data_IF_580921038531
#
_entry.id   IF_580921038531
#
_cell.length_a   1.000
_cell.length_b   1.000
_cell.length_c   1.000
_cell.angle_alpha   90.00
_cell.angle_beta   90.00
_cell.angle_gamma   90.00
#
_symmetry.space_group_name_H-M   'P 1'
#
loop_
_entity.id
_entity.type
_entity.pdbx_description
1 polymer ?
#
# COMPACT_ATOMS: atom_id res chain seq x y z
N UNK A 1 28.99 -51.00 51.95
CA UNK A 1 29.17 -50.03 51.69
C UNK A 1 29.31 -48.72 50.28
N UNK A 2 28.79 -47.85 50.00
CA UNK A 2 27.94 -47.61 49.03
C UNK A 2 28.67 -47.58 47.72
N UNK A 3 28.71 -47.86 46.30
CA UNK A 3 28.72 -47.36 45.15
C UNK A 3 28.23 -46.19 44.78
N UNK A 4 29.14 -45.92 44.16
CA UNK A 4 29.12 -44.63 42.80
C UNK A 4 27.92 -44.02 42.40
N UNK A 5 27.66 -43.11 41.93
CA UNK A 5 27.63 -42.28 40.45
C UNK A 5 27.39 -40.95 40.59
N UNK A 6 28.69 -39.90 39.54
CA UNK A 6 28.25 -38.51 39.54
C UNK A 6 27.59 -38.71 38.19
N UNK A 7 26.62 -37.76 37.88
CA UNK A 7 26.02 -37.23 36.60
C UNK A 7 25.33 -36.11 37.05
N UNK A 8 26.00 -34.72 36.26
CA UNK A 8 25.14 -33.63 36.15
C UNK A 8 23.72 -33.13 35.82
N UNK A 9 23.10 -32.71 36.67
CA UNK A 9 22.28 -31.86 36.21
C UNK A 9 22.53 -31.00 35.30
N UNK A 10 23.00 -30.63 34.12
CA UNK A 10 23.14 -29.84 33.07
C UNK A 10 21.66 -29.27 32.85
N UNK A 11 21.09 -28.03 33.96
CA UNK A 11 19.79 -27.48 33.46
C UNK A 11 20.13 -26.60 32.19
N UNK A 12 19.78 -27.37 30.96
CA UNK A 12 19.69 -26.48 29.81
C UNK A 12 18.10 -25.87 29.74
N UNK A 13 17.83 -24.13 29.93
CA UNK A 13 17.07 -23.54 29.93
C UNK A 13 17.38 -23.36 28.54
N UNK A 14 16.30 -23.83 27.63
CA UNK A 14 16.11 -23.65 26.21
C UNK A 14 15.86 -22.02 26.33
N UNK A 15 16.03 -21.17 25.85
CA UNK A 15 16.27 -19.61 25.91
C UNK A 15 15.55 -19.80 23.96
N UNK A 16 14.31 -19.81 24.15
CA UNK A 16 13.23 -19.78 22.87
C UNK A 16 13.73 -18.27 22.43
N UNK A 17 14.80 -17.94 22.30
CA UNK A 17 14.94 -16.54 21.44
C UNK A 17 14.63 -16.45 20.34
N UNK A 18 13.04 -16.15 20.24
CA UNK A 18 12.17 -15.70 19.36
C UNK A 18 12.97 -14.21 18.92
N UNK A 19 13.39 -14.32 17.77
CA UNK A 19 14.34 -13.38 16.80
C UNK A 19 12.97 -12.36 16.24
N UNK A 20 12.45 -11.25 17.02
CA UNK A 20 11.65 -10.60 16.40
C UNK A 20 11.84 -10.22 14.78
N UNK A 21 11.84 -10.84 13.61
CA UNK A 21 12.49 -10.23 12.42
C UNK A 21 11.82 -8.83 12.42
N UNK A 22 13.02 -7.82 12.35
CA UNK A 22 12.14 -6.62 11.99
C UNK A 22 11.95 -6.57 10.68
N UNK A 23 10.69 -5.46 10.90
CA UNK A 23 10.25 -5.11 9.62
C UNK A 23 11.01 -4.65 8.41
N UNK A 24 10.48 -4.83 7.15
CA UNK A 24 11.31 -4.78 5.50
C UNK A 24 10.49 -3.84 5.23
N UNK A 25 10.48 -3.32 4.06
CA UNK A 25 10.45 -2.75 3.14
C UNK A 25 9.78 -3.57 1.97
N UNK A 26 8.63 -4.05 1.75
CA UNK A 26 8.00 -5.38 0.75
C UNK A 26 8.27 -4.70 -0.59
N UNK A 27 7.34 -3.63 -0.94
CA UNK A 27 7.43 -2.94 -2.06
C UNK A 27 7.27 -1.08 -1.91
N UNK A 28 8.30 -0.38 -2.58
CA UNK A 28 8.20 0.96 -2.40
C UNK A 28 8.01 1.47 -4.02
N UNK A 29 7.35 2.40 -4.09
CA UNK A 29 7.27 3.15 -5.28
C UNK A 29 7.61 4.65 -5.23
N UNK A 30 8.58 5.32 -5.49
CA UNK A 30 8.93 6.83 -5.96
C UNK A 30 8.56 7.44 -7.29
N UNK A 31 8.00 8.34 -7.71
CA UNK A 31 7.66 8.94 -8.30
C UNK A 31 8.41 9.81 -9.36
N UNK A 32 9.56 10.62 -8.68
CA UNK A 32 10.06 11.56 -8.87
C UNK A 32 10.80 11.58 -9.89
N UNK A 33 10.78 10.60 -10.66
CA UNK A 33 11.55 10.73 -12.22
C UNK A 33 10.41 10.87 -13.48
N UNK A 34 9.15 10.09 -12.72
CA UNK A 34 7.98 10.13 -13.66
C UNK A 34 7.92 11.78 -14.09
N UNK A 35 6.84 12.08 -15.04
CA UNK A 35 6.72 12.89 -15.86
C UNK A 35 4.81 13.13 -16.24
N UNK A 36 3.92 13.77 -16.61
CA UNK A 36 2.83 13.88 -17.16
C UNK A 36 1.83 12.74 -16.10
N UNK A 37 2.21 12.98 -14.90
CA UNK A 37 0.88 11.56 -14.36
C UNK A 37 1.35 10.37 -13.94
N UNK A 38 2.32 9.97 -14.57
CA UNK A 38 3.26 8.59 -14.44
C UNK A 38 2.60 7.56 -15.60
N UNK A 39 3.06 6.64 -15.87
CA UNK A 39 3.34 5.38 -16.79
C UNK A 39 2.56 4.22 -15.71
N UNK A 40 1.27 4.10 -15.91
CA UNK A 40 0.56 2.80 -15.46
C UNK A 40 1.74 1.26 -15.64
N UNK A 41 1.58 0.43 -14.92
CA UNK A 41 2.66 -0.67 -14.59
C UNK A 41 4.07 -0.43 -14.39
N UNK A 42 4.25 0.67 -13.20
CA UNK A 42 5.40 1.45 -12.84
C UNK A 42 5.60 0.23 -11.66
N UNK A 43 6.80 -0.20 -12.01
CA UNK A 43 7.49 -0.98 -10.99
C UNK A 43 7.84 -0.53 -9.57
N UNK A 44 7.96 -1.13 -8.62
CA UNK A 44 8.21 -0.73 -7.48
C UNK A 44 9.99 -0.17 -7.69
N UNK A 45 10.22 1.43 -6.83
CA UNK A 45 11.73 1.43 -6.80
C UNK A 45 12.37 0.93 -6.07
N UNK A 46 12.04 0.48 -5.08
CA UNK A 46 12.44 -0.75 -4.33
C UNK A 46 11.16 -1.91 -4.14
N UNK A 47 12.33 -2.94 -4.19
CA UNK A 47 11.01 -4.42 -3.78
C UNK A 47 12.20 -5.57 -3.07
N UNK A 48 11.00 -6.07 -2.54
CA UNK A 48 12.12 -7.40 -1.57
C UNK A 48 12.53 -8.37 -2.98
N UNK A 49 13.73 -9.05 -2.44
CA UNK A 49 13.72 -10.53 -3.09
C UNK A 49 13.28 -11.22 -3.57
N UNK A 50 12.44 -11.50 -2.62
CA UNK A 50 11.26 -12.43 -1.78
C UNK A 50 9.89 -12.53 -3.13
N UNK A 51 9.63 -11.23 -3.53
CA UNK A 51 8.44 -10.98 -4.41
C UNK A 51 8.84 -10.46 -5.61
N UNK A 52 7.91 -10.55 -6.23
CA UNK A 52 7.31 -10.02 -7.89
C UNK A 52 6.24 -9.38 -7.63
N UNK A 53 6.38 -8.09 -8.53
CA UNK A 53 5.30 -7.16 -8.54
C UNK A 53 4.57 -7.19 -10.30
N UNK A 54 3.31 -6.96 -10.07
CA UNK A 54 2.85 -6.24 -11.44
C UNK A 54 2.89 -4.72 -11.62
N UNK A 55 3.57 -3.79 -10.68
CA UNK A 55 3.59 -2.63 -10.84
C UNK A 55 1.85 -2.25 -10.10
N UNK A 56 1.85 -0.40 -10.49
CA UNK A 56 1.05 0.16 -10.10
C UNK A 56 0.27 0.70 -11.55
N UNK A 57 -0.95 0.65 -11.27
CA UNK A 57 -2.33 1.03 -12.12
C UNK A 57 -3.21 2.12 -11.87
N UNK A 58 -3.60 2.41 -12.82
CA UNK A 58 -4.97 3.50 -12.31
C UNK A 58 -6.14 2.68 -13.15
N UNK A 59 -7.26 2.92 -12.24
CA UNK A 59 -8.50 2.04 -12.52
C UNK A 59 -8.92 3.08 -13.86
N UNK A 60 -9.54 2.51 -14.95
CA UNK A 60 -10.04 2.54 -15.85
C UNK A 60 -10.74 3.79 -16.22
N UNK A 61 -11.59 4.27 -15.03
CA UNK A 61 -12.49 4.77 -14.77
C UNK A 61 -11.89 6.37 -14.61
N UNK A 62 -10.53 6.61 -14.25
CA UNK A 62 -10.07 7.87 -14.42
C UNK A 62 -9.63 8.45 -15.72
N UNK A 63 -9.89 9.93 -16.08
CA UNK A 63 -9.69 10.49 -16.86
C UNK A 63 -7.62 10.41 -17.22
N UNK A 64 -7.35 9.58 -18.19
CA UNK A 64 -5.68 9.50 -18.64
C UNK A 64 -5.40 10.92 -19.81
N UNK A 65 -6.51 11.80 -19.65
CA UNK A 65 -6.22 12.97 -20.56
C UNK A 65 -5.73 13.82 -19.33
N UNK A 66 -4.39 14.33 -19.12
CA UNK A 66 -3.72 14.84 -17.85
C UNK A 66 -3.64 16.33 -19.00
N UNK A 67 -4.76 17.16 -18.90
CA UNK A 67 -4.21 18.42 -19.37
C UNK A 67 -3.38 19.24 -17.95
N UNK A 68 -3.47 18.41 -16.81
CA UNK A 68 -2.44 18.72 -15.98
C UNK A 68 -1.59 17.79 -15.85
N UNK A 69 -0.44 18.00 -16.67
CA UNK A 69 0.66 16.94 -16.43
C UNK A 69 1.76 17.45 -15.28
N UNK A 70 1.80 16.86 -13.93
CA UNK A 70 2.39 17.03 -13.25
C UNK A 70 3.79 16.12 -12.92
N UNK A 71 4.59 16.32 -13.25
CA UNK A 71 6.18 15.83 -12.90
C UNK A 71 6.16 15.39 -11.41
N UNK A 72 6.79 14.24 -11.51
CA UNK A 72 7.60 13.70 -10.12
C UNK A 72 6.02 13.16 -9.44
N UNK A 73 4.98 13.23 -10.06
CA UNK A 73 3.73 12.31 -9.50
C UNK A 73 3.43 11.43 -10.19
N UNK A 74 2.34 10.37 -9.78
CA UNK A 74 1.85 9.49 -10.22
C UNK A 74 0.10 9.41 -9.77
N UNK A 75 -1.07 9.86 -10.92
CA UNK A 75 -2.32 9.74 -10.72
C UNK A 75 -2.61 10.23 -11.96
N UNK A 76 -3.68 10.70 -11.67
CA UNK A 76 -4.92 11.01 -12.13
C UNK A 76 -6.22 12.22 -11.63
N UNK A 77 -6.72 12.36 -12.50
CA UNK A 77 -8.32 13.09 -12.43
C UNK A 77 -9.86 11.92 -12.00
N UNK A 78 -10.92 12.52 -12.00
CA UNK A 78 -11.97 11.83 -11.90
C UNK A 78 -12.32 11.18 -11.35
N UNK A 79 -11.37 11.63 -9.84
CA UNK A 79 -12.39 10.09 -8.50
C UNK A 79 -13.67 10.77 -7.95
N UNK A 80 -13.70 9.92 -7.81
CA UNK A 80 -15.72 9.93 -6.86
C UNK A 80 -15.65 11.05 -6.11
N UNK A 81 -17.07 11.31 -6.48
CA UNK A 81 -17.89 12.65 -5.74
C UNK A 81 -18.97 11.98 -5.07
N UNK A 82 -18.87 10.78 -4.71
CA UNK A 82 -20.15 10.21 -3.68
C UNK A 82 -19.27 10.28 -2.37
N UNK A 83 -20.00 11.40 -1.55
CA UNK A 83 -20.04 11.81 -0.32
C UNK A 83 -19.83 10.60 0.99
N UNK A 84 -20.81 9.24 0.78
CA UNK A 84 -21.10 8.50 1.36
C UNK A 84 -20.60 7.59 1.47
N UNK A 85 -19.56 7.18 0.68
CA UNK A 85 -18.64 5.86 1.06
C UNK A 85 -17.86 5.50 -0.91
N UNK A 86 -17.31 4.77 -1.20
CA UNK A 86 -16.41 4.15 -2.07
C UNK A 86 -16.91 3.79 -3.09
N UNK A 87 -18.32 3.29 -2.63
CA UNK A 87 -18.74 2.74 -3.75
C UNK A 87 -19.10 2.86 -5.24
N UNK A 88 -19.51 3.98 -5.36
CA UNK A 88 -19.18 5.06 -6.95
C UNK A 88 -17.75 4.20 -7.33
N UNK A 89 -17.22 4.75 -6.81
CA UNK A 89 -15.31 4.69 -6.96
C UNK A 89 -15.11 3.37 -7.40
N UNK A 90 -15.45 2.11 -6.81
CA UNK A 90 -15.50 0.75 -7.37
C UNK A 90 -16.30 0.37 -8.85
N UNK A 91 -17.51 0.96 -8.64
CA UNK A 91 -19.00 0.62 -9.47
C UNK A 91 -17.49 0.66 -10.72
N UNK A 92 -17.22 2.80 -10.96
CA UNK A 92 -16.57 3.31 -12.63
C UNK A 92 -15.36 3.06 -12.07
N UNK A 93 -14.50 2.28 -11.66
CA UNK A 93 -13.38 1.67 -11.96
C UNK A 93 -12.52 3.12 -11.47
N UNK A 94 -12.73 3.80 -10.81
CA UNK A 94 -12.09 5.36 -9.88
C UNK A 94 -10.95 4.87 -9.12
N UNK A 95 -10.17 4.24 -9.29
CA UNK A 95 -9.47 3.78 -8.20
C UNK A 95 -7.95 3.08 -8.31
N UNK A 96 -6.79 3.05 -7.52
CA UNK A 96 -5.75 2.99 -7.61
C UNK A 96 -4.98 1.43 -7.18
N UNK A 97 -4.58 0.56 -8.10
CA UNK A 97 -4.65 -0.64 -7.80
C UNK A 97 -2.73 -1.10 -7.90
N UNK A 98 -1.93 -1.78 -7.21
CA UNK A 98 -0.90 -2.27 -7.07
C UNK A 98 -1.11 -3.94 -6.44
N UNK A 99 0.29 -4.62 -7.34
CA UNK A 99 0.26 -6.28 -6.40
C UNK A 99 1.20 -6.12 -6.74
N UNK A 100 1.66 -7.48 -6.15
CA UNK A 100 3.10 -8.47 -5.61
C UNK A 100 2.26 -9.84 -5.36
N UNK A 101 3.40 -10.73 -5.53
CA UNK A 101 3.29 -11.92 -5.65
C UNK A 101 4.48 -13.13 -4.80
N UNK A 102 3.87 -13.55 -3.55
CA UNK A 102 5.27 -14.10 -2.60
C UNK A 102 5.59 -15.11 -3.03
N UNK A 103 7.45 -14.51 -3.20
CA UNK A 103 8.01 -15.92 -3.82
C UNK A 103 8.98 -16.50 -3.01
N UNK A 104 8.93 -15.51 -1.93
CA UNK A 104 9.86 -16.62 -0.73
C UNK A 104 9.36 -18.07 -0.32
N UNK A 105 10.77 -18.85 0.56
CA UNK A 105 9.87 -19.62 1.20
C UNK A 105 9.27 -19.59 2.60
N UNK A 106 9.27 -18.70 2.74
CA UNK A 106 8.70 -18.50 4.27
C UNK A 106 7.06 -17.70 3.70
N UNK A 107 5.90 -17.75 4.77
CA UNK A 107 4.72 -16.67 4.56
C UNK A 107 4.87 -15.64 5.04
N UNK A 108 4.65 -14.34 3.82
CA UNK A 108 4.89 -13.51 4.41
C UNK A 108 3.42 -12.30 5.18
N UNK A 109 4.19 -11.76 5.84
CA UNK A 109 3.41 -10.96 6.72
C UNK A 109 3.00 -9.20 6.45
N UNK A 110 2.41 -8.97 6.33
CA UNK A 110 2.77 -7.65 6.39
C UNK A 110 1.91 -6.44 7.38
N UNK A 111 2.65 -5.61 7.47
CA UNK A 111 2.59 -4.80 9.11
C UNK A 111 2.00 -3.98 8.78
N UNK A 112 2.66 -2.80 7.43
CA UNK A 112 1.62 -1.73 7.35
C UNK A 112 1.80 -0.55 5.64
N UNK A 113 1.16 0.05 5.54
CA UNK A 113 1.30 0.74 4.52
C UNK A 113 1.86 2.03 4.90
N UNK A 114 3.06 2.83 4.60
CA UNK A 114 3.62 3.69 5.50
C UNK A 114 2.92 4.91 4.81
N UNK A 115 2.54 6.34 5.40
CA UNK A 115 2.06 7.51 5.23
C UNK A 115 2.00 7.33 3.99
N UNK A 116 1.32 7.64 3.30
CA UNK A 116 1.55 7.96 1.74
C UNK A 116 1.61 9.70 1.33
N UNK A 117 2.72 10.39 0.81
CA UNK A 117 2.60 11.13 -0.28
C UNK A 117 1.75 11.67 -1.13
N UNK A 118 0.80 12.51 -1.05
CA UNK A 118 -0.11 12.45 -1.61
C UNK A 118 0.00 13.97 -2.34
N UNK A 119 -0.56 14.25 -3.59
CA UNK A 119 -1.16 16.07 -3.93
C UNK A 119 -2.26 15.62 -4.42
N UNK A 120 -3.36 16.59 -4.01
CA UNK A 120 -4.40 16.66 -4.12
C UNK A 120 -5.49 18.33 -4.85
N UNK A 121 -6.04 18.68 -5.18
CA UNK A 121 -7.10 19.79 -5.41
C UNK A 121 -7.41 19.82 -3.79
N UNK A 122 -8.05 21.60 -4.14
CA UNK A 122 -9.39 22.04 -3.36
C UNK A 122 -10.85 21.33 -3.12
N UNK A 123 -11.20 20.47 -4.62
CA UNK A 123 -12.19 19.68 -4.77
C UNK A 123 -11.58 18.02 -4.65
N UNK A 124 -10.68 17.68 -4.73
CA UNK A 124 -9.98 16.60 -4.79
C UNK A 124 -10.95 15.69 -4.03
N UNK A 125 -10.47 14.02 -3.60
CA UNK A 125 -10.72 13.33 -2.83
C UNK A 125 -10.25 13.36 -1.73
N UNK A 126 -11.15 13.70 -0.62
CA UNK A 126 -10.54 13.55 1.02
C UNK A 126 -10.86 12.13 1.92
N UNK A 127 -11.58 11.36 1.44
CA UNK A 127 -11.18 9.92 1.92
C UNK A 127 -10.70 9.05 1.17
N UNK A 128 -10.30 8.28 1.58
CA UNK A 128 -9.44 7.02 1.25
C UNK A 128 -9.71 5.28 1.49
N UNK A 129 -10.14 4.63 1.46
CA UNK A 129 -10.64 3.31 1.04
C UNK A 129 -9.49 2.05 0.65
N UNK A 130 -8.44 1.39 1.80
CA UNK A 130 -7.79 0.72 1.25
C UNK A 130 -8.72 -0.71 1.41
N UNK A 131 -8.29 -1.63 0.38
CA UNK A 131 -8.71 -3.10 0.39
C UNK A 131 -7.74 -3.89 -0.39
N UNK A 132 -7.93 -5.46 0.12
CA UNK A 132 -7.05 -5.72 -0.36
C UNK A 132 -8.09 -7.66 -1.13
N UNK A 133 -7.44 -7.95 -1.85
CA UNK A 133 -7.63 -8.99 -2.62
C UNK A 133 -6.52 -10.59 -2.90
N UNK A 134 -7.33 -11.43 -2.67
CA UNK A 134 -6.13 -12.95 -3.56
C UNK A 134 -6.40 -13.13 -4.59
N UNK A 135 -7.79 -12.78 -5.28
CA UNK A 135 -8.14 -13.13 -6.57
C UNK A 135 -8.42 -12.40 -7.23
N UNK A 136 -7.94 -11.20 -7.02
CA UNK A 136 -8.15 -9.96 -7.70
C UNK A 136 -9.34 -9.31 -8.54
N UNK A 137 -10.83 -10.15 -7.85
CA UNK A 137 -11.89 -10.18 -8.09
C UNK A 137 -12.94 -9.73 -6.48
N UNK A 138 -12.82 -10.27 -5.76
CA UNK A 138 -13.67 -10.24 -4.66
C UNK A 138 -12.45 -9.02 -3.93
N UNK A 139 -12.89 -7.89 -3.22
CA UNK A 139 -11.89 -6.85 -2.64
C UNK A 139 -12.40 -7.09 -1.02
N UNK A 140 -11.95 -6.91 -0.04
CA UNK A 140 -12.31 -6.50 1.02
C UNK A 140 -11.62 -5.62 1.45
N UNK A 141 -12.91 -4.57 2.66
CA UNK A 141 -11.77 -3.64 3.47
C UNK A 141 -10.86 -4.02 4.47
N UNK A 142 -10.48 -2.92 4.33
CA UNK A 142 -8.64 -2.94 5.57
C UNK A 142 -9.16 -1.96 6.46
N UNK A 143 -9.51 -0.22 6.03
CA UNK A 143 -9.99 0.67 6.76
C UNK A 143 -10.04 1.78 5.65
N UNK A 144 -10.47 3.02 6.15
CA UNK A 144 -10.80 4.20 5.37
C UNK A 144 -10.52 5.36 6.41
N UNK A 145 -9.02 5.98 5.63
CA UNK A 145 -8.26 7.31 6.22
C UNK A 145 -9.27 8.37 5.80
N UNK A 146 -9.13 9.38 5.98
CA UNK A 146 -9.25 10.85 5.87
C UNK A 146 -8.10 11.91 5.62
N UNK A 147 -8.03 12.98 4.94
CA UNK A 147 -7.09 14.05 4.63
C UNK A 147 -7.79 15.37 4.82
N UNK A 148 -7.49 15.93 5.36
CA UNK A 148 -7.60 17.57 5.03
C UNK A 148 -8.16 18.36 4.18
N UNK A 149 -8.95 18.82 3.14
CA UNK A 149 -9.48 19.49 2.16
C UNK A 149 -8.16 20.29 1.95
N UNK A 150 -7.52 20.57 1.26
CA UNK A 150 -6.40 21.59 1.09
C UNK A 150 -7.24 22.38 0.61
N UNK A 151 -6.31 23.82 0.89
CA UNK A 151 -7.50 25.30 0.13
C UNK A 151 -6.88 25.57 -1.62
N UNK A 152 -5.83 25.24 -1.65
CA UNK A 152 -5.40 24.79 -3.21
C UNK A 152 -4.69 23.54 -3.78
N UNK A 153 -3.79 23.69 -4.52
CA UNK A 153 -3.15 22.23 -4.92
C UNK A 153 -2.31 22.14 -4.37
N UNK A 154 -2.22 20.87 -3.58
CA UNK A 154 -1.02 21.13 -2.42
C UNK A 154 -0.63 19.01 -2.09
N UNK A 155 0.71 19.33 -1.67
CA UNK A 155 1.10 18.02 -1.43
C UNK A 155 0.91 17.68 0.04
N UNK A 156 0.24 16.25 0.82
CA UNK A 156 -0.38 16.21 1.90
C UNK A 156 0.73 14.69 2.50
N UNK A 157 0.36 14.33 3.50
CA UNK A 157 0.68 13.51 4.25
C UNK A 157 -0.46 12.51 4.69
N UNK A 158 -0.84 11.49 4.63
CA UNK A 158 -1.59 10.54 5.07
C UNK A 158 -1.41 9.58 6.27
N UNK A 159 -2.30 9.69 7.07
CA UNK A 159 -1.65 8.48 7.83
C UNK A 159 -1.60 7.33 7.54
N UNK A 160 -0.82 6.24 8.97
CA UNK A 160 0.02 5.16 8.13
C UNK A 160 -2.03 4.49 8.16
N UNK A 161 -1.90 2.98 7.25
CA UNK A 161 -2.23 2.33 7.12
C UNK A 161 -2.14 0.77 7.87
N UNK A 162 -2.33 0.05 9.25
CA UNK A 162 -2.06 -0.82 9.68
C UNK A 162 -2.61 -2.12 9.00
N UNK A 163 -1.83 -3.03 8.53
CA UNK A 163 -1.96 -3.94 8.23
C UNK A 163 -1.91 -5.42 9.05
N UNK A 164 -1.46 -5.20 10.10
CA UNK A 164 -0.93 -6.16 11.23
C UNK A 164 -2.20 -6.80 12.12
N UNK A 165 -3.39 -6.00 11.83
CA UNK A 165 -4.52 -6.07 12.47
C UNK A 165 -5.69 -7.16 11.46
N UNK A 166 -5.13 -7.02 10.12
CA UNK A 166 -6.07 -7.52 9.14
C UNK A 166 -5.52 -9.16 9.11
N UNK A 167 -5.94 -10.02 9.85
CA UNK A 167 -5.56 -11.65 9.99
C UNK A 167 -5.30 -12.40 8.39
N UNK A 168 -6.12 -12.02 7.55
CA UNK A 168 -6.15 -12.51 6.33
C UNK A 168 -4.68 -12.23 5.94
N UNK A 169 -3.92 -10.93 6.13
CA UNK A 169 -2.88 -10.29 5.89
C UNK A 169 -1.79 -10.67 6.25
N UNK A 170 -1.64 -11.48 7.22
CA UNK A 170 -0.77 -12.25 7.98
C UNK A 170 -0.62 -13.81 8.12
N UNK A 171 0.63 -14.10 7.86
CA UNK A 171 1.01 -15.33 6.45
C UNK A 171 0.32 -15.71 5.56
N UNK A 172 0.45 -14.66 5.03
CA UNK A 172 0.16 -15.30 3.54
C UNK A 172 0.85 -15.95 2.84
N UNK A 173 0.84 -17.17 2.09
CA UNK A 173 1.41 -18.47 1.64
C UNK A 173 2.39 -18.42 0.59
N UNK A 174 3.75 -18.54 0.31
CA UNK A 174 4.00 -18.52 -1.04
C UNK A 174 3.64 -18.77 -1.98
N UNK A 175 3.95 -18.44 -3.30
CA UNK A 175 3.08 -18.16 -4.70
C UNK A 175 1.38 -17.34 -4.92
N UNK A 176 1.54 -16.75 -3.96
CA UNK A 176 0.01 -16.05 -3.44
C UNK A 176 0.28 -14.68 -3.92
N UNK A 177 -0.38 -14.05 -4.80
CA UNK A 177 -0.69 -13.02 -5.03
C UNK A 177 -1.82 -11.77 -4.51
N UNK A 178 -1.04 -11.18 -3.82
CA UNK A 178 -1.96 -9.94 -3.14
C UNK A 178 -1.90 -8.99 -3.67
N UNK A 179 -3.39 -8.13 -3.83
CA UNK A 179 -4.09 -7.20 -4.95
C UNK A 179 -4.31 -5.77 -4.08
N UNK A 180 -4.07 -4.94 -3.42
CA UNK A 180 -4.22 -3.94 -3.22
C UNK A 180 -5.48 -2.72 -4.12
N UNK A 181 -5.68 -2.38 -3.57
CA UNK A 181 -6.71 -1.52 -4.28
C UNK A 181 -7.00 -0.05 -3.34
N UNK A 182 -6.43 1.08 -3.77
CA UNK A 182 -6.72 2.60 -3.06
C UNK A 182 -8.07 3.27 -3.75
N UNK A 183 -8.98 3.75 -3.12
CA UNK A 183 -10.25 4.10 -3.76
C UNK A 183 -10.56 5.49 -2.96
N UNK A 184 -10.11 6.42 -3.59
CA UNK A 184 -10.22 8.03 -3.30
C UNK A 184 -11.41 8.87 -3.94
N UNK A 185 -12.63 8.82 -2.57
CA UNK A 185 -13.42 9.54 -2.96
C UNK A 185 -14.04 10.56 -1.61
N UNK A 186 -14.73 11.22 -2.02
CA UNK A 186 -15.44 12.49 -1.26
C UNK A 186 -15.07 13.62 -1.85
N UNK A 187 -14.89 13.57 -3.06
CA UNK A 187 -14.62 15.15 -4.01
C UNK A 187 -15.87 15.86 -4.20
N UNK A 188 -15.36 16.88 -4.01
CA UNK A 188 -16.05 17.81 -4.68
C UNK A 188 -17.16 18.40 -5.89
N UNK A 189 -16.22 18.27 -6.76
CA UNK A 189 -16.43 18.63 -8.07
C UNK A 189 -16.33 17.79 -9.15
N UNK A 190 -16.34 18.01 -10.17
CA UNK A 190 -16.55 16.63 -11.82
C UNK A 190 -15.15 16.99 -12.40
N UNK A 191 -15.02 18.46 -11.83
CA UNK A 191 -13.88 18.93 -13.21
C UNK A 191 -12.20 19.40 -11.35
N UNK A 192 -11.49 19.04 -12.46
CA UNK A 192 -10.06 19.38 -11.27
C UNK A 192 -10.08 18.76 -9.97
N UNK A 193 -10.44 17.66 -9.69
CA UNK A 193 -10.93 16.46 -8.69
C UNK A 193 -9.44 15.99 -8.41
N UNK A 194 -8.23 16.17 -8.87
CA UNK A 194 -7.01 15.57 -9.35
C UNK A 194 -6.81 15.22 -7.30
N UNK A 195 -5.86 13.86 -7.98
CA UNK A 195 -5.01 12.67 -6.87
C UNK A 195 -4.17 12.46 -7.22
N UNK A 196 -3.12 12.88 -7.18
CA UNK A 196 -1.55 12.24 -7.24
C UNK A 196 -0.72 11.28 -6.36
N UNK A 197 0.08 10.02 -6.33
CA UNK A 197 0.74 9.98 -5.32
C UNK A 197 2.01 10.40 -5.75
N UNK A 198 2.85 11.24 -4.88
CA UNK A 198 4.07 11.90 -5.42
C UNK A 198 4.87 12.98 -4.69
N UNK A 199 5.96 13.67 -4.44
CA UNK A 199 6.39 14.41 -4.16
C UNK A 199 7.25 15.50 -4.61
N UNK A 200 7.17 16.96 -4.51
CA UNK A 200 8.20 17.77 -4.76
C UNK A 200 9.64 17.36 -5.10
N UNK A 201 10.09 16.62 -3.69
CA UNK A 201 11.65 16.12 -3.16
C UNK A 201 11.37 14.55 -4.09
N UNK A 202 12.48 14.30 -3.84
CA UNK A 202 13.19 12.82 -3.92
C UNK A 202 12.35 11.54 -2.89
N UNK A 203 11.26 11.03 -2.65
CA UNK A 203 10.74 10.43 -1.50
C UNK A 203 9.53 9.60 -2.31
N UNK A 204 9.89 8.62 -1.52
CA UNK A 204 8.93 7.03 -1.92
C UNK A 204 7.29 7.67 -1.39
N UNK A 205 6.47 7.52 -2.39
CA UNK A 205 4.82 8.11 -2.13
C UNK A 205 3.90 6.73 -1.51
N UNK A 206 4.57 5.84 -1.62
CA UNK A 206 3.58 4.46 -1.38
C UNK A 206 4.49 3.62 -0.85
N UNK A 207 4.52 2.54 0.24
CA UNK A 207 5.11 2.11 0.52
C UNK A 207 4.91 0.89 1.86
N UNK A 208 5.24 -0.47 1.34
CA UNK A 208 4.83 -1.46 2.31
C UNK A 208 5.15 -2.20 3.49
N UNK A 209 5.49 -2.34 4.18
CA UNK A 209 6.22 -3.12 5.20
C UNK A 209 5.62 -4.17 5.81
N UNK A 210 6.46 -5.22 6.04
CA UNK A 210 6.15 -6.50 6.60
C UNK A 210 7.13 -7.68 6.87
N UNK A 211 7.13 -8.88 7.02
CA UNK A 211 8.02 -9.83 7.13
C UNK A 211 8.02 -11.00 6.93
N UNK A 212 9.06 -11.54 6.24
CA UNK A 212 8.63 -13.55 6.08
C UNK A 212 9.21 -14.15 7.36
N UNK A 213 8.01 -14.84 7.75
CA UNK A 213 7.85 -15.64 9.08
C UNK A 213 7.42 -16.57 8.88
#
# INVERSE_FOLDING_TARGET
>A
MKKVIIQAAFFMLLALTSFAQKSETIVSWNFFTQIDGGTDNSVPSIMSADISSKGIVKGKGLSKNNEFKQPKYWGAKGFSFDKNGPEDGIKKEKFITFSFITNAAKPLSLDEIKPLRIKISSIGPVNYTFQYSFDGVEFKDITTIKVDNPVKFSDLITPAVKLSDVKDLQRIATGKTVYMRIIPWGAKGNEYNDCYLGSSYDYAALTVTGNFK
#
